data_IF_087169002860
#
_entry.id   IF_087169002860
#
_cell.length_a   1.000
_cell.length_b   1.000
_cell.length_c   1.000
_cell.angle_alpha   90.00
_cell.angle_beta   90.00
_cell.angle_gamma   90.00
#
_symmetry.space_group_name_H-M   'P 1'
#
loop_
_entity.id
_entity.type
_entity.pdbx_description
1 polymer ?
#
# COMPACT_ATOMS: atom_id res chain seq x y z
N UNK A 1 28.84 8.28 -6.56
CA UNK A 1 29.18 9.09 -5.44
C UNK A 1 28.30 7.77 -4.38
N UNK A 2 28.55 8.01 -3.81
CA UNK A 2 28.15 6.56 -2.20
C UNK A 2 26.34 7.16 -1.99
N UNK A 3 25.76 5.91 -2.53
CA UNK A 3 24.49 6.04 -2.11
C UNK A 3 24.03 6.03 -0.12
N UNK A 4 23.78 7.02 0.36
CA UNK A 4 23.25 6.61 1.86
C UNK A 4 22.21 5.32 1.70
N UNK A 5 22.75 4.44 2.02
CA UNK A 5 22.14 2.94 2.45
C UNK A 5 21.51 3.22 3.74
N UNK A 6 21.68 3.91 4.71
CA UNK A 6 20.94 3.74 6.37
C UNK A 6 19.71 3.43 6.38
N UNK A 7 19.28 2.49 6.95
CA UNK A 7 18.02 2.24 6.98
C UNK A 7 17.04 3.45 7.13
N UNK A 8 15.99 3.69 6.91
CA UNK A 8 14.93 4.84 7.06
C UNK A 8 13.74 4.01 7.07
N UNK A 9 12.67 5.37 8.09
CA UNK A 9 11.87 4.79 8.84
C UNK A 9 10.93 5.58 7.69
N UNK A 10 9.28 5.02 7.48
CA UNK A 10 8.23 5.55 7.22
C UNK A 10 7.75 6.92 8.15
N UNK A 11 7.72 7.88 7.42
CA UNK A 11 6.98 9.27 7.54
C UNK A 11 5.40 8.72 7.81
N UNK A 12 4.71 8.99 9.07
CA UNK A 12 3.25 9.31 8.81
C UNK A 12 2.49 10.33 7.88
N UNK A 13 2.19 9.95 7.55
CA UNK A 13 1.30 11.34 6.86
C UNK A 13 -0.28 11.61 6.75
N UNK A 14 -1.18 10.61 7.56
CA UNK A 14 -2.18 10.35 7.77
C UNK A 14 -2.41 9.65 8.92
N UNK A 15 -3.84 10.42 9.85
CA UNK A 15 -3.72 9.95 10.97
C UNK A 15 -5.55 9.90 11.14
N UNK A 16 -6.32 9.15 11.45
CA UNK A 16 -7.59 9.15 11.55
C UNK A 16 -8.19 7.64 12.35
N UNK A 17 -9.51 7.90 12.66
CA UNK A 17 -10.46 7.01 13.54
C UNK A 17 -9.88 5.75 13.21
N UNK A 18 -10.04 5.55 11.09
CA UNK A 18 -10.16 4.11 11.03
C UNK A 18 -8.58 3.37 10.80
N UNK A 19 -7.81 4.57 11.07
CA UNK A 19 -6.49 3.76 10.54
C UNK A 19 -5.36 5.01 10.34
N UNK A 20 -4.31 4.49 10.23
CA UNK A 20 -2.84 5.72 9.77
C UNK A 20 -2.38 4.89 8.24
N UNK A 21 -1.78 6.47 8.08
CA UNK A 21 -1.45 5.82 6.59
C UNK A 21 0.58 6.28 6.86
N UNK A 22 1.42 5.53 6.51
CA UNK A 22 2.94 6.35 6.10
C UNK A 22 3.36 5.97 5.01
N UNK A 23 4.31 7.25 4.61
CA UNK A 23 4.61 6.73 3.42
C UNK A 23 6.60 6.75 3.56
N UNK A 24 7.16 6.40 2.62
CA UNK A 24 8.58 6.81 2.05
C UNK A 24 8.52 7.32 0.60
N UNK A 25 8.99 8.61 0.90
CA UNK A 25 8.85 9.50 -0.78
C UNK A 25 10.09 9.90 -1.04
N UNK A 26 10.14 9.42 -2.12
CA UNK A 26 10.98 9.82 -3.30
C UNK A 26 11.83 11.17 -3.44
N UNK A 27 10.57 11.74 -2.96
CA UNK A 27 11.53 13.58 -2.59
C UNK A 27 12.02 13.62 -1.27
N UNK A 28 11.47 12.71 -0.56
CA UNK A 28 13.14 12.42 0.52
C UNK A 28 14.16 11.70 0.80
N UNK A 29 13.92 10.58 -0.01
CA UNK A 29 15.07 9.53 -0.15
C UNK A 29 15.25 9.15 -1.60
N UNK A 30 16.39 10.01 -2.04
CA UNK A 30 17.48 9.66 -3.23
C UNK A 30 17.19 8.37 -3.76
N UNK A 31 17.39 7.59 -3.33
CA UNK A 31 17.83 5.94 -3.29
C UNK A 31 16.02 5.47 -4.20
N UNK A 32 15.20 6.35 -3.16
CA UNK A 32 14.39 6.00 -3.89
C UNK A 32 13.50 6.50 -5.77
N UNK A 33 14.15 7.52 -5.69
CA UNK A 33 13.86 8.05 -7.11
C UNK A 33 14.86 7.54 -8.19
N UNK A 34 16.05 7.40 -8.08
CA UNK A 34 17.14 6.15 -8.57
C UNK A 34 16.14 5.35 -8.95
N UNK A 35 15.76 4.75 -7.77
CA UNK A 35 15.40 3.07 -8.03
C UNK A 35 13.86 2.92 -8.59
N UNK A 36 13.17 4.24 -8.87
CA UNK A 36 11.70 4.73 -9.24
C UNK A 36 10.77 3.69 -8.82
N UNK A 37 10.92 3.72 -6.86
CA UNK A 37 9.67 3.29 -6.32
C UNK A 37 9.17 4.02 -5.47
N UNK A 38 8.08 3.53 -4.67
CA UNK A 38 7.93 4.58 -3.49
C UNK A 38 7.35 3.26 -2.78
N UNK A 39 7.01 3.95 -1.36
CA UNK A 39 6.54 2.86 -0.24
C UNK A 39 5.47 3.48 0.29
N UNK A 40 4.42 2.82 1.00
CA UNK A 40 3.44 2.93 1.92
C UNK A 40 3.39 2.05 3.10
N UNK A 41 3.43 2.17 4.30
CA UNK A 41 2.36 0.90 5.34
C UNK A 41 0.83 1.71 5.68
N UNK A 42 -0.21 1.04 5.43
CA UNK A 42 -1.39 1.15 5.38
C UNK A 42 -2.05 0.26 7.05
N UNK A 43 -2.44 1.35 7.97
CA UNK A 43 -2.64 0.49 9.38
C UNK A 43 -4.00 0.87 9.41
N UNK A 44 -5.05 -0.40 9.08
CA UNK A 44 -6.28 -0.31 9.54
C UNK A 44 -6.47 -0.39 10.97
N UNK A 45 -7.30 0.21 11.71
CA UNK A 45 -7.72 -0.34 13.32
C UNK A 45 -9.13 -1.39 12.87
N UNK A 46 -9.73 -2.11 14.04
CA UNK A 46 -10.61 -3.33 13.79
C UNK A 46 -11.40 -2.00 13.60
N UNK A 47 -12.06 -2.80 12.35
CA UNK A 47 -13.34 -2.15 11.58
C UNK A 47 -12.86 -0.87 10.52
N UNK A 48 -11.77 -0.42 10.63
CA UNK A 48 -11.34 0.38 9.93
C UNK A 48 -11.17 0.16 8.41
N UNK A 49 -11.46 1.10 7.06
CA UNK A 49 -12.02 1.17 6.12
C UNK A 49 -11.15 2.10 5.34
N UNK A 50 -10.21 1.54 4.55
CA UNK A 50 -9.19 2.17 3.47
C UNK A 50 -9.94 2.31 2.19
N UNK A 51 -10.42 3.80 1.85
CA UNK A 51 -11.44 3.87 0.71
C UNK A 51 -10.91 3.86 -0.32
N UNK A 52 -11.87 3.13 -1.59
CA UNK A 52 -11.35 2.62 -2.91
C UNK A 52 -10.09 3.81 -3.46
N UNK A 53 -9.23 3.39 -4.16
CA UNK A 53 -8.06 4.07 -5.09
C UNK A 53 -7.42 2.84 -5.70
N UNK A 54 -7.11 3.97 -7.00
CA UNK A 54 -5.86 3.70 -8.14
C UNK A 54 -5.00 4.45 -8.01
N UNK A 55 -3.78 3.99 -9.24
CA UNK A 55 -2.85 4.69 -9.50
C UNK A 55 -2.57 4.53 -10.85
N UNK A 56 -1.68 4.91 -11.41
CA UNK A 56 -0.97 4.96 -12.23
C UNK A 56 0.05 4.14 -12.56
N UNK A 57 0.44 3.69 -11.40
CA UNK A 57 1.38 2.67 -11.12
C UNK A 57 0.70 1.60 -10.86
N UNK A 58 1.43 0.12 -11.01
CA UNK A 58 1.32 -1.07 -10.57
C UNK A 58 1.93 -1.01 -8.84
N UNK A 59 1.35 -1.69 -8.27
CA UNK A 59 1.94 -1.81 -6.78
C UNK A 59 2.03 -3.34 -6.90
N UNK A 60 2.80 -3.66 -5.40
CA UNK A 60 2.41 -5.34 -4.68
C UNK A 60 1.94 -4.88 -3.24
N UNK A 61 0.79 -5.26 -2.96
CA UNK A 61 0.84 -5.24 -1.39
C UNK A 61 1.10 -6.58 -0.57
N UNK A 62 1.82 -5.95 0.16
CA UNK A 62 2.13 -6.81 1.21
C UNK A 62 1.31 -7.12 2.87
N UNK A 63 0.65 -8.43 3.05
CA UNK A 63 0.13 -8.19 4.62
C UNK A 63 1.42 -8.55 5.77
N UNK A 64 1.62 -7.37 6.63
CA UNK A 64 2.59 -7.57 7.53
C UNK A 64 2.06 -8.49 8.54
N UNK A 65 0.92 -7.83 8.88
CA UNK A 65 0.02 -8.27 10.60
C UNK A 65 -1.31 -8.69 10.30
N UNK A 66 -1.79 -9.25 11.19
CA UNK A 66 -3.80 -9.05 11.54
C UNK A 66 -4.43 -10.46 10.75
N UNK A 67 -5.26 -10.79 10.90
CA UNK A 67 -6.27 -12.11 10.68
C UNK A 67 -7.46 -11.83 10.11
N UNK A 68 -8.26 -10.62 10.42
CA UNK A 68 -9.41 -10.88 9.53
C UNK A 68 -9.79 -9.67 8.24
N UNK A 69 -8.52 -9.12 7.87
CA UNK A 69 -8.88 -8.05 6.55
C UNK A 69 -9.36 -8.96 5.18
N UNK A 70 -9.44 -8.04 5.25
CA UNK A 70 -10.78 -8.07 3.59
C UNK A 70 -10.07 -6.98 2.69
N UNK A 71 -9.91 -7.37 1.13
CA UNK A 71 -9.48 -6.87 0.31
C UNK A 71 -10.76 -6.64 -1.24
N UNK A 72 -10.86 -5.60 -1.66
CA UNK A 72 -12.18 -5.67 -3.02
C UNK A 72 -10.81 -5.16 -3.87
N UNK A 73 -11.04 -5.49 -5.23
CA UNK A 73 -10.48 -5.29 -6.70
C UNK A 73 -11.58 -5.17 -7.46
N UNK A 74 -11.62 -3.74 -8.44
CA UNK A 74 -12.65 -3.80 -8.89
C UNK A 74 -11.94 -3.54 -10.13
N UNK A 75 -11.96 -4.55 -11.50
CA UNK A 75 -11.11 -4.40 -12.84
C UNK A 75 -12.16 -3.88 -14.39
N UNK A 76 -11.94 -2.80 -14.62
CA UNK A 76 -12.67 -1.93 -15.33
C UNK A 76 -13.22 -3.01 -16.68
N UNK A 77 -13.10 -4.38 -16.77
CA UNK A 77 -13.66 -4.73 -17.28
C UNK A 77 -14.72 -6.31 -16.94
N UNK A 78 -14.52 -6.17 -15.72
CA UNK A 78 -15.15 -7.37 -14.71
C UNK A 78 -16.76 -6.98 -14.50
N UNK A 79 -17.74 -7.87 -14.48
CA UNK A 79 -18.72 -7.24 -13.63
C UNK A 79 -19.31 -7.44 -12.54
N UNK A 80 -18.56 -8.17 -11.74
CA UNK A 80 -17.97 -8.28 -10.84
C UNK A 80 -16.97 -8.05 -9.49
N UNK A 81 -16.56 -7.29 -8.58
CA UNK A 81 -15.99 -7.42 -7.76
C UNK A 81 -15.08 -7.94 -7.30
N UNK A 82 -13.63 -8.74 -7.23
CA UNK A 82 -12.91 -9.64 -6.50
C UNK A 82 -13.45 -9.63 -4.94
N UNK A 83 -13.30 -10.15 -3.95
CA UNK A 83 -13.74 -9.89 -2.76
C UNK A 83 -12.95 -11.29 -2.09
N UNK A 84 -11.75 -10.83 -1.32
CA UNK A 84 -10.95 -11.97 -0.64
C UNK A 84 -10.23 -11.01 1.21
N UNK A 85 -10.39 -12.78 1.54
CA UNK A 85 -10.17 -12.78 2.82
C UNK A 85 -8.67 -12.75 3.02
N UNK A 86 -8.05 -11.60 3.93
CA UNK A 86 -6.60 -11.72 3.89
C UNK A 86 -6.08 -12.09 5.39
N UNK A 87 -4.82 -12.94 5.13
CA UNK A 87 -4.22 -13.30 6.17
C UNK A 87 -2.71 -13.06 6.01
N UNK A 88 -2.04 -12.94 6.89
CA UNK A 88 -0.02 -12.21 7.21
C UNK A 88 0.63 -13.23 6.19
N UNK A 89 1.18 -12.51 5.25
CA UNK A 89 2.07 -13.29 4.60
C UNK A 89 1.63 -13.22 3.24
N UNK A 90 0.19 -12.73 2.85
CA UNK A 90 -0.52 -12.44 1.86
C UNK A 90 0.07 -11.75 1.12
N UNK A 91 0.85 -11.67 -0.32
CA UNK A 91 1.18 -10.76 -1.44
C UNK A 91 -0.25 -10.49 -2.12
N UNK A 92 -0.33 -9.04 -2.73
CA UNK A 92 -1.09 -8.49 -3.44
C UNK A 92 -0.94 -7.70 -5.00
N UNK A 93 -0.82 -8.25 -5.91
CA UNK A 93 -0.58 -7.52 -6.67
C UNK A 93 -1.61 -6.68 -7.35
N UNK A 94 -1.31 -5.56 -7.32
CA UNK A 94 -2.63 -4.00 -8.21
C UNK A 94 -2.11 -3.83 -9.05
N UNK A 95 -2.60 -4.12 -10.40
CA UNK A 95 -2.20 -3.47 -12.01
C UNK A 95 -2.62 -2.26 -11.78
N UNK A 96 -1.81 -1.25 -12.83
CA UNK A 96 -2.14 0.58 -12.84
C UNK A 96 -3.69 0.71 -13.16
N UNK A 97 -4.18 1.63 -12.75
CA UNK A 97 -5.64 1.80 -13.15
C UNK A 97 -6.46 0.96 -12.09
N UNK A 98 -6.49 -0.31 -12.19
CA UNK A 98 -6.94 -1.04 -10.70
C UNK A 98 -7.43 -0.45 -9.99
N UNK A 99 -8.77 -0.64 -9.23
CA UNK A 99 -8.88 0.27 -8.02
C UNK A 99 -9.20 -0.77 -7.38
#
# INVERSE_FOLDING_TARGET
>A
MESNLSPKFAQKVFEGEGGSYYSWSSTEFELLKEAKVGGGRLVLQPRGFGPPHYADCNKIGYVLQGTCGIVGMVFPKASEEVVLKLKKGDTIPVPSGVV
#
